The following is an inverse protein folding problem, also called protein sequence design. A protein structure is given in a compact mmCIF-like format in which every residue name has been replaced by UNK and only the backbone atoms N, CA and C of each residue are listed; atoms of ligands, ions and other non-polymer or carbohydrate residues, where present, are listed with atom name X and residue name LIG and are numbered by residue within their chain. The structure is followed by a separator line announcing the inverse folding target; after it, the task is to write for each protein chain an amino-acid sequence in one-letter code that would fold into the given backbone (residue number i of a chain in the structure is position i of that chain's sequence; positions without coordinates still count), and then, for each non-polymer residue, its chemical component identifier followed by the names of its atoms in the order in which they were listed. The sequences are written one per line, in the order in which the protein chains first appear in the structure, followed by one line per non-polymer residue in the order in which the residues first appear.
data_IF_844366294277
#
_entry.id   IF_844366294277
#
_cell.length_a   1.000
_cell.length_b   1.000
_cell.length_c   1.000
_cell.angle_alpha   90.00
_cell.angle_beta   90.00
_cell.angle_gamma   90.00
#
_symmetry.space_group_name_H-M   'P 1'
#
loop_
_entity.id
_entity.type
_entity.pdbx_description
1 polymer ?
#
# COMPACT_ATOMS: atom_id res chain seq x y z
N UNK A 1 -8.30 -5.01 12.69
CA UNK A 1 -6.77 -5.11 12.08
C UNK A 1 -7.21 -5.31 10.47
N UNK A 2 -6.34 -4.97 9.89
CA UNK A 2 -6.11 -5.32 8.09
C UNK A 2 -4.87 -6.38 7.82
N UNK A 3 -5.84 -7.31 6.82
CA UNK A 3 -4.51 -8.21 6.51
C UNK A 3 -4.24 -8.10 5.25
N UNK A 4 -3.12 -8.26 4.79
CA UNK A 4 -3.03 -7.95 3.46
C UNK A 4 -2.66 -9.82 3.06
N UNK A 5 -2.74 -10.42 1.74
CA UNK A 5 -2.62 -11.56 1.42
C UNK A 5 -2.16 -11.28 -0.17
N UNK A 6 -0.90 -12.29 -0.27
CA UNK A 6 -0.29 -12.47 -1.22
C UNK A 6 -0.97 -13.87 -1.92
N UNK A 7 -1.37 -13.99 -2.68
CA UNK A 7 -1.92 -15.36 -3.63
C UNK A 7 -1.72 -15.41 -5.14
N UNK A 8 -1.35 -16.40 -5.41
CA UNK A 8 -1.22 -16.31 -7.06
C UNK A 8 -3.15 -15.87 -7.68
N UNK A 9 -3.05 -15.24 -8.85
CA UNK A 9 -4.02 -14.74 -9.13
C UNK A 9 -5.07 -16.34 -10.02
N UNK A 10 -4.99 -17.28 -10.46
CA UNK A 10 -6.01 -18.69 -10.36
C UNK A 10 -6.11 -18.82 -9.16
N UNK A 11 -5.39 -19.00 -7.95
CA UNK A 11 -6.39 -19.22 -6.44
C UNK A 11 -7.18 -17.77 -5.46
N UNK A 12 -6.95 -16.88 -6.65
CA UNK A 12 -7.54 -15.54 -5.71
C UNK A 12 -9.44 -15.51 -5.85
N UNK A 13 -10.34 -16.22 -6.68
CA UNK A 13 -10.66 -16.14 -6.81
C UNK A 13 -11.72 -17.12 -5.99
N UNK A 14 -11.03 -18.50 -5.74
CA UNK A 14 -11.49 -19.48 -4.30
C UNK A 14 -10.93 -18.91 -3.14
N UNK A 15 -9.80 -17.97 -3.12
CA UNK A 15 -9.38 -17.61 -1.62
C UNK A 15 -10.65 -16.56 -1.11
N UNK A 16 -10.79 -15.91 -1.76
CA UNK A 16 -12.36 -14.66 -1.87
C UNK A 16 -13.37 -15.41 -1.22
N UNK A 17 -13.80 -16.83 -2.26
CA UNK A 17 -14.99 -17.05 -1.56
C UNK A 17 -14.91 -17.62 0.19
N UNK A 18 -13.91 -18.49 0.27
CA UNK A 18 -13.45 -18.97 1.53
C UNK A 18 -13.55 -17.32 2.84
N UNK A 19 -12.68 -16.41 2.24
CA UNK A 19 -12.94 -15.60 3.26
C UNK A 19 -14.10 -14.62 3.28
N UNK A 20 -14.61 -14.89 2.47
CA UNK A 20 -16.57 -14.37 3.02
C UNK A 20 -17.13 -15.46 3.77
N UNK A 21 -17.23 -16.59 3.94
CA UNK A 21 -17.90 -17.58 4.46
C UNK A 21 -17.41 -17.35 5.65
N UNK A 22 -16.16 -16.85 5.91
CA UNK A 22 -16.01 -16.60 7.26
C UNK A 22 -17.04 -15.50 7.77
N UNK A 23 -17.73 -15.66 9.25
CA UNK A 23 -18.59 -14.94 9.69
C UNK A 23 -17.67 -13.39 10.32
N UNK A 24 -16.71 -13.76 10.76
CA UNK A 24 -16.02 -11.91 11.34
C UNK A 24 -15.23 -11.70 10.49
N UNK A 25 -15.57 -11.88 9.12
CA UNK A 25 -14.83 -11.68 8.28
C UNK A 25 -15.70 -10.02 7.09
N UNK A 26 -15.62 -9.07 8.22
CA UNK A 26 -16.60 -7.74 7.78
C UNK A 26 -16.84 -7.95 5.78
N UNK A 27 -15.41 -7.74 5.48
CA UNK A 27 -15.07 -6.79 3.99
C UNK A 27 -13.51 -7.56 3.69
N UNK A 28 -13.79 -8.34 2.60
CA UNK A 28 -12.76 -9.19 1.81
C UNK A 28 -13.18 -8.41 0.25
N UNK A 29 -11.78 -7.89 -0.33
CA UNK A 29 -11.93 -7.19 -1.84
C UNK A 29 -10.85 -7.58 -2.37
N UNK A 30 -10.59 -7.54 -3.64
CA UNK A 30 -9.53 -7.40 -4.46
C UNK A 30 -8.97 -6.35 -4.24
N UNK A 31 -7.63 -6.09 -5.01
CA UNK A 31 -6.94 -5.06 -4.93
C UNK A 31 -6.29 -5.11 -6.43
N UNK A 32 -6.36 -4.04 -7.79
CA UNK A 32 -5.96 -4.65 -8.59
C UNK A 32 -4.31 -4.07 -8.19
N UNK A 33 -3.05 -4.99 -8.96
CA UNK A 33 -1.82 -5.03 -8.95
C UNK A 33 -1.44 -3.25 -9.23
N UNK A 34 -2.07 -2.82 -9.86
CA UNK A 34 -2.13 -1.25 -9.80
C UNK A 34 -2.28 -0.03 -8.57
N UNK A 35 -3.18 -0.62 -8.11
CA UNK A 35 -3.50 -0.06 -6.79
C UNK A 35 -2.66 -0.49 -5.59
N UNK A 36 -2.51 -1.92 -5.66
CA UNK A 36 -1.17 -2.20 -4.43
C UNK A 36 -0.01 -1.49 -4.75
N UNK A 37 0.78 -1.26 -6.17
CA UNK A 37 1.41 -0.83 -6.08
C UNK A 37 1.31 0.79 -5.80
N UNK A 38 0.45 1.84 -6.12
CA UNK A 38 0.33 2.76 -5.75
C UNK A 38 0.20 2.94 -3.86
N UNK A 39 -0.73 2.19 -3.31
CA UNK A 39 -0.74 1.88 -1.88
C UNK A 39 0.26 1.82 -1.33
N UNK A 40 2.29 0.70 -1.84
CA UNK A 40 2.41 0.99 -1.25
C UNK A 40 3.73 1.91 -1.62
N UNK A 41 3.11 2.90 -2.54
CA UNK A 41 4.06 4.00 -3.23
C UNK A 41 4.06 5.15 -1.85
N UNK A 42 2.42 5.42 -1.57
CA UNK A 42 1.47 6.33 -0.57
C UNK A 42 2.24 6.01 0.71
N UNK A 43 2.39 4.89 0.69
CA UNK A 43 2.85 4.83 2.60
C UNK A 43 4.08 4.87 2.69
N UNK A 44 5.42 4.65 2.11
CA UNK A 44 6.23 4.76 1.43
C UNK A 44 6.68 6.35 1.84
N UNK A 45 5.93 6.97 0.39
CA UNK A 45 5.93 8.27 1.11
C UNK A 45 5.65 8.97 2.25
N UNK A 46 4.74 8.47 2.64
CA UNK A 46 3.96 8.96 4.15
C UNK A 46 5.01 9.12 5.07
N UNK A 47 5.90 7.93 5.42
CA UNK A 47 6.70 7.64 5.98
C UNK A 47 7.94 8.43 5.90
N UNK A 48 8.42 8.51 4.79
CA UNK A 48 9.55 9.25 4.61
C UNK A 48 9.35 10.66 5.05
N UNK A 49 7.75 11.15 5.00
CA UNK A 49 7.59 12.51 5.39
C UNK A 49 7.64 12.80 6.88
N UNK A 50 7.49 11.82 7.58
CA UNK A 50 7.57 11.15 8.84
C UNK A 50 8.62 11.31 9.33
N UNK A 51 9.16 10.79 8.60
CA UNK A 51 11.06 10.59 9.29
C UNK A 51 11.94 11.82 9.06
N UNK A 52 11.20 13.08 8.29
CA UNK A 52 11.67 13.90 7.88
C UNK A 52 11.48 14.75 8.69
N UNK A 53 10.39 15.09 9.20
CA UNK A 53 9.66 15.85 10.00
C UNK A 53 10.24 15.04 11.85
N UNK A 54 10.73 13.90 11.84
CA UNK A 54 11.32 13.73 13.20
C UNK A 54 13.07 14.13 13.07
N UNK A 55 13.48 14.86 11.88
CA UNK A 55 14.56 15.07 11.53
C UNK A 55 15.81 14.36 11.32
N UNK A 56 15.56 13.00 10.72
CA UNK A 56 16.24 11.83 10.62
C UNK A 56 16.67 11.63 9.42
N UNK A 57 15.93 12.43 8.31
CA UNK A 57 16.40 12.53 6.88
C UNK A 57 15.42 13.83 6.11
N UNK A 58 16.92 14.44 5.25
CA UNK A 58 16.06 15.51 4.72
C UNK A 58 15.45 15.19 3.51
N UNK A 59 14.28 16.18 3.18
CA UNK A 59 13.74 15.87 1.86
C UNK A 59 14.28 16.53 0.72
N UNK A 60 13.99 16.61 -0.53
CA UNK A 60 14.18 17.71 -1.19
C UNK A 60 13.36 18.36 -1.74
N UNK A 61 13.75 20.07 -1.50
CA UNK A 61 12.53 21.13 -1.49
C UNK A 61 11.90 21.27 -2.93
N UNK A 62 10.82 21.44 -2.80
CA UNK A 62 10.53 21.90 -4.41
C UNK A 62 11.15 22.70 -5.17
N UNK A 63 12.12 23.24 -4.92
CA UNK A 63 13.39 23.99 -5.98
C UNK A 63 13.88 22.95 -6.38
N UNK A 64 14.68 22.21 -5.52
CA UNK A 64 15.79 20.95 -5.55
C UNK A 64 14.66 20.07 -6.84
N UNK A 65 13.74 19.86 -6.87
CA UNK A 65 13.05 19.01 -7.45
C UNK A 65 12.70 19.54 -8.88
N UNK A 66 12.41 20.81 -9.26
CA UNK A 66 12.21 21.64 -9.97
C UNK A 66 13.55 21.64 -11.04
N UNK A 67 14.72 21.99 -10.29
CA UNK A 67 15.85 22.30 -11.13
C UNK A 67 16.66 20.48 -11.51
N UNK A 68 16.16 19.29 -11.17
CA UNK A 68 16.84 18.10 -11.72
C UNK A 68 16.38 17.63 -12.86
N UNK A 69 15.63 18.61 -13.68
CA UNK A 69 15.39 18.83 -14.94
C UNK A 69 15.91 19.27 -15.86
#
# INVERSE_FOLDING_TARGET
MKVFLDIPDKEADFAIKVLKSLSFVKKAKTMSSSSIAMWEDLKDAAEQVRLHKQGKIQLKTAEELLNAL
#
